data_IF_973256118044
#
_entry.id   IF_973256118044
#
_cell.length_a   1.000
_cell.length_b   1.000
_cell.length_c   1.000
_cell.angle_alpha   90.00
_cell.angle_beta   90.00
_cell.angle_gamma   90.00
#
_symmetry.space_group_name_H-M   'P 1'
#
loop_
_entity.id
_entity.type
_entity.pdbx_description
1 polymer ?
#
# COMPACT_ATOMS: atom_id res chain seq x y z
N UNK A 1 38.94 12.49 -18.59
CA UNK A 1 39.98 12.46 -17.73
C UNK A 1 39.92 10.81 -17.22
N UNK A 2 41.04 10.78 -16.68
CA UNK A 2 41.61 9.00 -16.35
C UNK A 2 41.25 9.09 -14.76
N UNK A 3 40.46 7.64 -14.46
CA UNK A 3 41.23 6.74 -13.21
C UNK A 3 42.22 6.76 -12.66
N UNK A 4 42.28 7.60 -11.35
CA UNK A 4 43.70 7.61 -10.21
C UNK A 4 44.22 5.92 -10.11
N UNK A 5 42.92 5.30 -10.15
CA UNK A 5 42.97 3.94 -9.51
C UNK A 5 43.38 2.60 -10.52
N UNK A 6 42.71 2.52 -11.77
CA UNK A 6 42.58 1.97 -12.81
C UNK A 6 43.50 2.40 -14.02
N UNK A 7 43.29 3.45 -14.17
CA UNK A 7 44.15 4.24 -15.24
C UNK A 7 43.21 4.19 -16.88
N UNK A 8 41.62 3.26 -16.64
CA UNK A 8 40.73 3.74 -17.85
C UNK A 8 39.80 4.55 -17.02
N UNK A 9 39.61 5.75 -18.42
CA UNK A 9 38.82 6.81 -18.38
C UNK A 9 36.93 6.41 -17.35
N UNK A 10 37.01 7.38 -16.56
CA UNK A 10 36.16 7.67 -15.81
C UNK A 10 34.51 6.61 -16.44
N UNK A 11 34.01 6.58 -15.72
CA UNK A 11 32.69 6.04 -16.12
C UNK A 11 31.72 7.44 -15.61
N UNK A 12 31.54 7.95 -14.80
CA UNK A 12 31.47 9.70 -14.97
C UNK A 12 32.75 10.45 -14.21
N UNK A 13 32.60 11.43 -15.54
CA UNK A 13 34.20 12.51 -15.41
C UNK A 13 33.54 13.06 -14.15
N UNK A 14 32.34 13.75 -14.15
CA UNK A 14 31.48 14.70 -13.39
C UNK A 14 32.12 14.51 -11.91
N UNK A 15 31.55 13.22 -11.68
CA UNK A 15 31.57 13.32 -10.59
C UNK A 15 33.14 12.42 -9.78
N UNK A 16 33.92 12.01 -10.92
CA UNK A 16 35.45 11.40 -10.86
C UNK A 16 34.94 9.63 -9.95
N UNK A 17 33.57 9.54 -10.71
CA UNK A 17 33.06 7.66 -10.41
C UNK A 17 33.92 7.08 -11.37
N UNK A 18 33.97 5.78 -11.22
CA UNK A 18 34.53 4.49 -11.83
C UNK A 18 33.89 3.27 -11.91
N UNK A 19 33.06 3.03 -12.66
CA UNK A 19 32.23 1.57 -12.05
C UNK A 19 33.40 0.56 -12.23
N UNK A 20 34.26 -0.05 -12.63
CA UNK A 20 35.05 -1.10 -12.44
C UNK A 20 35.71 -0.88 -10.99
N UNK A 21 36.55 0.60 -10.59
CA UNK A 21 36.87 0.19 -9.38
C UNK A 21 35.84 0.28 -7.80
N UNK A 22 34.84 0.90 -8.46
CA UNK A 22 33.42 0.75 -7.36
C UNK A 22 32.82 -0.86 -7.22
N UNK A 23 32.98 -1.67 -8.36
CA UNK A 23 32.09 -3.01 -8.53
C UNK A 23 33.48 -3.61 -7.97
N UNK A 24 35.03 -3.69 -7.96
CA UNK A 24 35.69 -4.06 -7.66
C UNK A 24 35.82 -4.03 -5.64
N UNK A 25 35.66 -3.04 -5.36
CA UNK A 25 35.69 -2.77 -4.05
C UNK A 25 34.45 -3.58 -3.23
N UNK A 26 33.48 -3.39 -3.84
CA UNK A 26 32.19 -3.73 -3.71
C UNK A 26 32.20 -5.19 -3.73
N UNK A 27 32.63 -5.98 -4.62
CA UNK A 27 33.43 -7.33 -4.60
C UNK A 27 34.36 -8.08 -3.48
N UNK A 28 35.17 -7.07 -3.10
CA UNK A 28 35.97 -6.60 -1.82
C UNK A 28 35.26 -7.57 -0.72
N UNK A 29 34.12 -6.53 -0.42
CA UNK A 29 33.50 -6.33 0.90
C UNK A 29 31.82 -7.58 0.65
N UNK A 30 32.11 -8.51 0.03
CA UNK A 30 30.69 -8.95 -0.89
C UNK A 30 30.55 -9.67 1.27
N UNK A 31 31.11 -9.93 1.89
CA UNK A 31 31.17 -10.84 3.11
C UNK A 31 30.53 -9.79 3.83
N UNK A 32 30.50 -8.97 3.48
CA UNK A 32 29.85 -7.92 4.71
C UNK A 32 28.52 -8.10 4.79
N UNK A 33 28.10 -8.28 3.74
CA UNK A 33 26.32 -8.19 3.51
C UNK A 33 26.50 -9.45 3.47
N UNK A 34 26.52 -10.43 4.12
CA UNK A 34 26.04 -11.98 3.84
C UNK A 34 24.71 -11.99 4.72
N UNK A 35 23.70 -12.95 4.15
CA UNK A 35 22.30 -13.46 5.07
C UNK A 35 22.98 -14.48 5.81
N UNK A 36 23.32 -15.20 5.40
CA UNK A 36 23.92 -16.62 5.85
C UNK A 36 22.94 -17.57 4.64
N UNK A 37 22.51 -16.61 3.87
CA UNK A 37 21.15 -18.04 2.92
C UNK A 37 21.76 -17.29 1.37
N UNK A 38 22.40 -18.64 0.75
CA UNK A 38 23.49 -17.92 -0.33
C UNK A 38 22.66 -17.69 -1.51
N UNK A 39 21.12 -17.88 -1.35
CA UNK A 39 20.53 -17.47 -2.28
C UNK A 39 20.05 -16.00 -2.75
N UNK A 40 20.25 -15.34 -1.21
CA UNK A 40 19.68 -13.99 -0.93
C UNK A 40 21.27 -13.18 -1.23
N UNK A 41 22.26 -13.47 -0.72
CA UNK A 41 23.92 -13.13 -1.05
C UNK A 41 24.06 -13.01 -2.31
N UNK A 42 23.43 -14.13 -3.21
CA UNK A 42 23.69 -14.14 -4.70
C UNK A 42 23.02 -13.01 -5.07
N UNK A 43 21.99 -12.77 -4.83
CA UNK A 43 20.87 -11.50 -5.30
C UNK A 43 21.39 -10.40 -5.22
N UNK A 44 22.08 -10.20 -3.94
CA UNK A 44 22.47 -8.96 -3.28
C UNK A 44 24.12 -8.23 -3.99
N UNK A 45 24.73 -9.45 -4.29
CA UNK A 45 25.61 -9.30 -5.25
C UNK A 45 25.45 -9.12 -6.83
N UNK A 46 24.48 -9.88 -7.29
CA UNK A 46 24.17 -9.13 -8.94
C UNK A 46 23.27 -7.92 -8.62
N UNK A 47 22.46 -7.25 -7.72
CA UNK A 47 22.14 -6.01 -7.41
C UNK A 47 23.12 -4.96 -7.24
N UNK A 48 24.29 -5.53 -6.58
CA UNK A 48 25.44 -4.36 -5.87
C UNK A 48 26.27 -4.44 -7.36
N UNK A 49 26.42 -5.57 -8.58
CA UNK A 49 26.78 -5.65 -9.89
C UNK A 49 26.56 -4.70 -11.25
N UNK A 50 25.14 -4.49 -10.82
CA UNK A 50 25.03 -3.70 -11.82
C UNK A 50 24.75 -2.44 -11.36
N UNK A 51 25.17 -1.61 -10.64
CA UNK A 51 25.36 0.15 -10.32
C UNK A 51 26.22 0.17 -11.67
N UNK A 52 25.52 1.60 -12.17
CA UNK A 52 25.89 2.46 -13.12
C UNK A 52 26.91 3.92 -13.22
N UNK A 53 25.87 4.00 -11.95
CA UNK A 53 25.66 5.71 -11.59
C UNK A 53 26.11 5.96 -10.06
N UNK A 54 26.84 6.64 -9.40
CA UNK A 54 27.02 7.26 -8.09
C UNK A 54 25.77 7.15 -7.00
N UNK A 55 24.77 7.93 -7.82
CA UNK A 55 24.02 8.25 -7.37
C UNK A 55 22.86 6.54 -6.97
N UNK A 56 23.14 5.31 -7.60
CA UNK A 56 22.56 4.68 -7.89
C UNK A 56 23.05 3.71 -6.38
N UNK A 57 21.21 3.21 -5.69
CA UNK A 57 20.86 2.86 -4.43
C UNK A 57 22.18 1.47 -4.48
N UNK A 58 23.49 1.20 -3.28
CA UNK A 58 23.75 0.15 -3.07
C UNK A 58 23.25 -1.11 -2.24
N UNK A 59 22.42 -1.79 -2.89
CA UNK A 59 21.52 -3.15 -2.46
C UNK A 59 22.56 -3.81 -1.09
N UNK A 60 21.74 -3.71 -0.21
CA UNK A 60 22.38 -4.77 1.03
C UNK A 60 21.35 -5.63 2.20
N UNK A 61 22.19 -6.50 2.49
CA UNK A 61 21.48 -7.01 3.45
C UNK A 61 21.58 -6.31 4.75
N UNK A 62 20.53 -5.81 5.39
CA UNK A 62 20.64 -5.02 6.51
C UNK A 62 20.07 -5.81 8.30
N UNK A 63 21.21 -6.03 8.70
CA UNK A 63 20.82 -6.93 9.93
C UNK A 63 19.49 -5.81 10.97
N UNK A 64 19.02 -7.02 11.15
CA UNK A 64 17.51 -6.51 11.77
C UNK A 64 17.44 -5.50 13.00
N UNK A 65 18.68 -5.55 13.74
CA UNK A 65 19.22 -4.68 15.19
C UNK A 65 19.63 -2.91 14.82
N UNK A 66 19.96 -3.30 13.44
CA UNK A 66 19.97 -1.71 12.70
C UNK A 66 18.55 -1.09 12.51
N UNK A 67 17.72 -1.58 12.57
CA UNK A 67 16.33 -0.71 13.02
C UNK A 67 16.08 -0.29 13.97
N UNK A 68 15.35 0.92 14.33
CA UNK A 68 15.09 1.91 15.81
C UNK A 68 13.54 1.82 15.05
N UNK A 69 12.78 2.43 16.54
CA UNK A 69 11.33 2.70 16.60
C UNK A 69 10.38 1.99 15.13
N UNK A 70 10.76 1.19 15.54
CA UNK A 70 9.66 -0.20 14.50
C UNK A 70 8.05 0.13 15.14
N UNK A 71 7.48 0.67 14.40
CA UNK A 71 6.27 0.37 14.68
C UNK A 71 5.15 0.22 13.44
N UNK A 72 4.11 -0.27 13.35
CA UNK A 72 3.46 -0.77 12.62
C UNK A 72 1.97 0.22 11.69
N UNK A 73 2.29 0.25 10.47
CA UNK A 73 1.05 1.31 9.99
C UNK A 73 0.46 0.41 9.01
N UNK A 74 0.80 -0.35 8.26
CA UNK A 74 -0.47 -1.06 7.59
C UNK A 74 -0.62 -2.28 8.00
N UNK A 75 -1.41 -3.40 7.48
CA UNK A 75 -1.91 -4.21 7.70
C UNK A 75 -3.17 -5.33 6.52
N UNK A 76 -2.89 -6.05 6.00
CA UNK A 76 -3.69 -6.64 5.08
C UNK A 76 -3.47 -8.67 5.11
N UNK A 77 -3.91 -9.05 4.42
CA UNK A 77 -4.41 -10.72 5.14
C UNK A 77 -3.35 -11.45 4.10
N UNK A 78 -2.34 -10.78 3.30
CA UNK A 78 -1.03 -10.92 3.04
C UNK A 78 0.50 -10.03 3.48
N UNK A 79 -0.02 -9.34 4.05
CA UNK A 79 1.23 -8.60 4.23
C UNK A 79 1.10 -7.77 5.65
N UNK A 80 2.00 -7.05 6.11
CA UNK A 80 2.05 -5.92 7.53
C UNK A 80 3.35 -5.40 7.09
N UNK A 81 2.66 -3.57 7.18
CA UNK A 81 4.34 -2.58 6.63
C UNK A 81 4.62 -2.26 8.15
N UNK A 82 5.46 -1.52 8.27
CA UNK A 82 6.13 -1.52 9.86
C UNK A 82 6.74 0.13 9.14
N UNK A 83 7.05 1.47 9.79
CA UNK A 83 7.59 2.13 9.61
C UNK A 83 8.89 1.89 10.75
N UNK A 84 10.26 2.06 10.15
CA UNK A 84 11.28 2.38 11.03
C UNK A 84 12.45 3.35 10.83
N UNK A 85 13.32 3.63 11.62
CA UNK A 85 14.65 4.22 11.39
C UNK A 85 15.57 3.64 11.09
N UNK A 86 16.34 3.65 9.80
CA UNK A 86 17.52 2.68 9.96
C UNK A 86 18.64 3.71 10.49
N UNK A 87 19.53 3.25 11.75
CA UNK A 87 20.72 3.68 12.00
C UNK A 87 22.41 4.23 11.37
N UNK A 88 22.05 3.14 10.08
CA UNK A 88 23.18 3.42 9.56
C UNK A 88 23.06 4.31 8.48
N UNK A 89 21.63 3.91 8.11
CA UNK A 89 21.36 5.25 6.81
C UNK A 89 21.90 4.02 5.55
N UNK A 90 21.73 4.27 4.35
CA UNK A 90 21.95 3.58 2.78
C UNK A 90 23.63 4.37 2.54
N UNK A 91 24.12 3.54 1.98
CA UNK A 91 25.49 3.97 1.17
C UNK A 91 25.21 5.20 0.56
N UNK A 92 25.57 6.07 0.37
CA UNK A 92 25.54 7.84 -0.38
C UNK A 92 27.26 7.59 -1.16
N UNK A 93 27.42 7.89 -2.46
CA UNK A 93 28.24 8.53 -2.97
C UNK A 93 28.84 10.03 -2.66
N UNK A 94 30.13 10.15 -2.12
CA UNK A 94 30.80 11.11 -1.33
C UNK A 94 31.43 11.78 -2.04
N UNK A 95 31.21 12.92 -3.10
CA UNK A 95 31.67 13.51 -4.14
C UNK A 95 33.59 14.06 -3.78
N UNK A 96 33.68 14.74 -2.33
CA UNK A 96 34.53 15.10 -2.22
C UNK A 96 35.68 13.84 -2.00
N UNK A 97 35.12 12.94 -0.87
CA UNK A 97 35.92 11.85 -0.54
C UNK A 97 36.31 10.73 -2.10
N UNK A 98 35.08 11.10 -2.82
CA UNK A 98 35.44 9.72 -3.94
C UNK A 98 34.90 8.59 -3.54
N UNK A 99 34.44 8.47 -2.60
CA UNK A 99 33.74 6.87 -1.68
C UNK A 99 32.20 7.09 -1.41
N UNK A 100 31.80 5.55 -1.44
CA UNK A 100 30.47 5.49 -0.90
C UNK A 100 30.86 6.00 0.50
N UNK A 101 30.12 6.31 1.48
CA UNK A 101 29.74 6.28 3.01
C UNK A 101 28.70 6.52 3.38
N UNK A 102 28.52 6.14 4.61
CA UNK A 102 27.05 6.39 5.28
C UNK A 102 26.67 7.73 5.52
N UNK A 103 25.82 8.68 5.78
CA UNK A 103 25.49 9.68 6.19
C UNK A 103 24.87 9.20 7.44
N UNK A 104 25.39 9.90 8.75
CA UNK A 104 25.11 9.20 9.84
C UNK A 104 23.55 10.17 10.72
N UNK A 105 22.50 10.31 9.38
CA UNK A 105 21.27 10.70 9.23
C UNK A 105 20.13 9.85 9.22
N UNK A 106 19.58 9.54 10.44
CA UNK A 106 18.53 8.58 10.62
C UNK A 106 17.49 8.82 9.37
N UNK A 107 17.29 7.70 8.88
CA UNK A 107 16.08 7.61 7.32
C UNK A 107 14.85 6.91 7.84
N UNK A 108 13.85 7.48 7.82
CA UNK A 108 12.52 6.64 8.34
C UNK A 108 12.34 6.10 6.66
N UNK A 109 12.19 4.79 6.94
CA UNK A 109 11.76 3.69 5.72
C UNK A 109 10.64 3.10 5.98
N UNK A 110 9.97 1.85 5.25
CA UNK A 110 8.97 1.40 5.36
C UNK A 110 9.60 -0.29 5.51
N UNK A 111 9.42 -1.39 6.62
CA UNK A 111 9.71 -2.49 6.52
C UNK A 111 8.39 -3.13 5.95
N UNK A 112 8.51 -3.96 4.93
CA UNK A 112 7.05 -4.47 4.65
C UNK A 112 7.87 -6.45 4.77
N UNK A 113 6.32 -6.83 5.47
CA UNK A 113 6.63 -8.24 6.03
C UNK A 113 6.01 -8.70 4.72
N UNK A 114 5.83 -9.77 4.07
CA UNK A 114 4.93 -10.80 3.53
C UNK A 114 4.48 -12.05 4.15
N UNK A 115 3.46 -12.07 4.47
CA UNK A 115 2.64 -13.38 4.99
C UNK A 115 2.76 -14.53 4.28
N UNK A 116 3.24 -15.99 4.63
CA UNK A 116 3.45 -16.86 4.22
C UNK A 116 4.47 -17.33 3.29
N UNK A 117 5.67 -16.17 3.10
CA UNK A 117 6.37 -16.01 1.95
C UNK A 117 8.06 -16.52 3.13
N UNK A 118 8.11 -17.76 3.55
CA UNK A 118 9.12 -18.22 3.66
C UNK A 118 9.59 -19.10 3.10
N UNK A 119 9.41 -19.59 1.72
CA UNK A 119 10.45 -19.68 0.26
C UNK A 119 10.80 -18.23 0.00
N UNK A 120 12.49 -18.44 0.44
CA UNK A 120 13.21 -17.32 -0.35
C UNK A 120 12.98 -17.04 -2.10
N UNK A 121 12.91 -17.91 -2.74
CA UNK A 121 12.85 -17.45 -4.27
C UNK A 121 11.32 -16.85 -4.24
N UNK A 122 10.27 -17.00 -3.96
CA UNK A 122 9.07 -16.07 -4.13
C UNK A 122 9.17 -14.58 -3.63
N UNK A 123 10.08 -14.69 -2.06
CA UNK A 123 10.55 -13.51 -1.84
C UNK A 123 11.06 -12.63 -2.30
N UNK A 124 12.17 -13.50 -3.33
CA UNK A 124 13.15 -12.70 -4.18
C UNK A 124 12.62 -12.44 -5.28
N UNK A 125 11.47 -12.87 -5.69
CA UNK A 125 10.46 -12.48 -7.08
C UNK A 125 9.53 -10.99 -7.05
N UNK A 126 9.43 -10.70 -5.62
CA UNK A 126 8.15 -9.83 -4.97
C UNK A 126 9.28 -8.68 -4.88
N UNK A 127 10.80 -9.13 -4.53
CA UNK A 127 11.71 -7.74 -4.07
C UNK A 127 11.61 -7.34 -5.72
N UNK A 128 11.82 -8.04 -7.04
CA UNK A 128 12.22 -7.97 -8.34
C UNK A 128 10.88 -7.04 -8.34
N UNK A 129 9.45 -7.40 -8.47
CA UNK A 129 8.46 -6.54 -8.94
C UNK A 129 8.33 -5.43 -8.03
N UNK A 130 8.61 -5.34 -7.20
CA UNK A 130 8.69 -4.50 -6.05
C UNK A 130 9.91 -2.82 -6.25
N UNK A 131 10.92 -3.08 -7.08
CA UNK A 131 12.08 -2.51 -7.84
C UNK A 131 11.13 -1.33 -8.91
N UNK A 132 10.45 -2.13 -9.71
CA UNK A 132 9.66 -1.20 -10.48
C UNK A 132 9.11 -0.19 -10.07
N UNK A 133 8.46 0.01 -8.77
CA UNK A 133 7.62 0.90 -8.63
C UNK A 133 8.39 1.60 -7.08
N UNK A 134 9.13 0.77 -6.60
CA UNK A 134 9.66 1.32 -4.89
C UNK A 134 10.81 1.65 -5.27
N UNK A 135 11.72 2.10 -4.60
CA UNK A 135 13.17 2.60 -4.25
C UNK A 135 13.30 1.62 -3.03
N UNK A 136 14.11 0.29 -3.30
CA UNK A 136 14.69 -0.56 -2.34
C UNK A 136 15.44 -0.42 -1.89
N UNK A 137 16.35 -0.25 -0.80
CA UNK A 137 17.73 -0.07 -0.20
C UNK A 137 17.96 -1.65 0.21
N UNK A 138 17.66 -2.53 0.54
CA UNK A 138 18.03 -4.05 0.87
C UNK A 138 16.48 -4.73 1.29
N UNK A 139 17.09 -6.38 1.84
CA UNK A 139 16.40 -6.78 2.38
C UNK A 139 16.87 -7.23 3.99
N UNK A 140 16.40 -7.65 5.20
CA UNK A 140 16.02 -8.12 6.50
C UNK A 140 15.68 -9.63 6.18
N UNK A 141 15.52 -9.78 7.70
CA UNK A 141 14.76 -10.92 8.36
C UNK A 141 15.48 -10.54 9.78
N UNK A 142 13.53 -10.44 10.11
CA UNK A 142 13.18 -10.78 11.65
C UNK A 142 14.10 -12.08 12.55
N UNK A 143 14.79 -11.70 13.52
CA UNK A 143 15.45 -13.17 14.71
C UNK A 143 14.18 -13.84 14.75
N UNK A 144 12.96 -13.30 15.09
CA UNK A 144 12.54 -13.91 16.18
C UNK A 144 11.19 -15.08 14.81
N UNK A 145 10.80 -14.79 14.44
CA UNK A 145 9.79 -14.74 13.25
C UNK A 145 10.44 -15.54 12.11
N UNK A 146 11.84 -15.48 12.06
CA UNK A 146 12.33 -15.60 10.42
C UNK A 146 12.05 -15.17 9.28
N UNK A 147 10.82 -14.54 9.06
CA UNK A 147 10.82 -13.69 8.28
C UNK A 147 11.31 -12.49 7.66
N UNK A 148 11.35 -12.94 6.21
CA UNK A 148 12.64 -11.96 5.39
C UNK A 148 11.30 -10.83 5.24
N UNK A 149 12.39 -9.47 5.03
CA UNK A 149 11.72 -8.39 5.39
C UNK A 149 12.23 -7.05 4.12
N UNK A 150 11.59 -6.94 3.48
CA UNK A 150 12.16 -5.89 2.64
C UNK A 150 12.04 -4.45 2.75
N UNK A 151 12.93 -3.93 2.54
CA UNK A 151 13.52 -2.20 2.90
C UNK A 151 13.35 -1.35 2.00
N UNK A 152 12.26 -0.45 1.92
CA UNK A 152 12.08 0.47 1.06
C UNK A 152 11.66 1.64 1.65
N UNK A 153 11.36 2.66 0.43
CA UNK A 153 11.37 4.06 0.84
C UNK A 153 9.72 3.85 0.36
N UNK A 154 8.91 4.90 0.92
CA UNK A 154 7.54 4.78 0.46
C UNK A 154 7.34 5.71 -0.28
N UNK A 155 6.66 5.25 -1.58
CA UNK A 155 6.37 5.82 -2.58
C UNK A 155 4.59 6.37 -2.40
N UNK A 156 4.84 7.65 -2.84
CA UNK A 156 3.11 8.88 -2.98
C UNK A 156 2.75 8.39 -3.98
N UNK A 157 2.84 7.76 -4.69
CA UNK A 157 2.27 7.03 -6.28
C UNK A 157 1.72 6.12 -6.00
N UNK A 158 2.17 4.99 -5.01
CA UNK A 158 1.65 3.72 -5.26
C UNK A 158 1.69 2.92 -3.63
N UNK A 159 0.75 1.98 -3.87
CA UNK A 159 0.28 1.41 -2.88
C UNK A 159 1.38 0.24 -2.03
N UNK A 160 2.01 0.45 -0.96
CA UNK A 160 2.93 -0.79 -0.50
C UNK A 160 2.33 -1.62 -0.62
N UNK A 161 1.04 -2.13 0.02
CA UNK A 161 0.41 -2.90 0.21
C UNK A 161 -0.15 -4.10 -0.78
N UNK A 162 -0.10 -3.30 -2.18
CA UNK A 162 -0.68 -4.04 -3.11
C UNK A 162 -0.17 -4.28 -4.55
N UNK A 163 0.59 -3.07 -4.49
CA UNK A 163 1.66 -2.35 -5.66
C UNK A 163 0.84 -1.67 -6.38
N UNK A 164 -0.32 -1.21 -6.25
CA UNK A 164 -1.59 -0.85 -7.65
C UNK A 164 -1.40 1.02 -6.78
N UNK A 165 -1.58 2.12 -8.04
CA UNK A 165 -0.99 3.27 -7.92
C UNK A 165 -2.60 3.63 -7.13
N UNK A 166 -2.34 4.98 -6.73
CA UNK A 166 -3.46 5.26 -5.43
C UNK A 166 -3.67 6.72 -6.22
N UNK A 167 -4.96 6.80 -6.09
CA UNK A 167 -5.68 7.64 -7.03
C UNK A 167 -6.30 8.85 -5.85
N UNK A 168 -5.72 9.98 -5.24
CA UNK A 168 -5.67 10.57 -4.62
C UNK A 168 -5.05 10.28 -3.15
N UNK A 169 -4.43 9.64 -3.09
CA UNK A 169 -4.15 8.65 -1.82
C UNK A 169 -5.04 7.84 -1.15
N UNK A 170 -5.90 7.51 -2.50
CA UNK A 170 -6.77 6.17 -1.83
C UNK A 170 -6.48 5.08 -2.93
N UNK A 171 -6.17 3.95 -2.06
CA UNK A 171 -6.01 2.81 -3.31
C UNK A 171 -7.15 1.91 -3.38
N UNK A 172 -8.21 1.65 -4.41
CA UNK A 172 -9.12 1.35 -4.96
C UNK A 172 -8.93 -0.31 -4.32
N UNK A 173 -7.94 -0.97 -4.48
CA UNK A 173 -7.73 -2.40 -4.62
C UNK A 173 -7.99 -2.73 -3.00
N UNK A 174 -6.93 -1.79 -1.84
CA UNK A 174 -7.21 -2.09 -0.61
C UNK A 174 -8.36 -1.55 -0.01
N UNK A 175 -9.51 -0.64 -0.09
CA UNK A 175 -10.16 -0.51 0.02
C UNK A 175 -11.86 -1.54 -0.36
N UNK A 176 -11.39 -2.29 -1.43
CA UNK A 176 -12.51 -3.15 -2.40
C UNK A 176 -12.16 -4.75 -0.61
N UNK A 177 -10.90 -5.13 -1.05
CA UNK A 177 -10.81 -5.71 -0.21
C UNK A 177 -10.73 -5.57 1.25
N UNK A 178 -10.89 -4.36 2.33
CA UNK A 178 -11.41 -4.23 3.23
C UNK A 178 -12.95 -4.33 3.50
N UNK A 179 -13.58 -3.72 2.16
CA UNK A 179 -15.01 -3.95 1.91
C UNK A 179 -15.50 -5.74 2.48
N UNK A 180 -14.61 -6.36 1.14
CA UNK A 180 -15.20 -7.56 1.15
C UNK A 180 -15.16 -8.58 2.79
N UNK A 181 -13.76 -8.08 3.92
CA UNK A 181 -14.29 -8.38 4.88
C UNK A 181 -15.24 -8.65 6.03
N UNK A 182 -15.83 -7.19 5.52
CA UNK A 182 -17.13 -6.43 5.73
C UNK A 182 -18.47 -6.66 5.96
N UNK A 183 -18.48 -7.40 4.43
CA UNK A 183 -19.99 -7.94 3.78
C UNK A 183 -20.58 -8.13 4.81
N UNK A 184 -20.41 -9.00 5.74
CA UNK A 184 -21.26 -9.57 6.90
C UNK A 184 -22.11 -8.68 7.56
N UNK A 185 -21.57 -7.31 7.71
CA UNK A 185 -21.57 -6.33 8.90
C UNK A 185 -23.11 -5.37 8.56
N UNK A 186 -23.36 -5.75 6.74
CA UNK A 186 -24.53 -4.86 6.07
C UNK A 186 -25.41 -5.36 5.45
N UNK A 187 -25.58 -6.35 6.14
CA UNK A 187 -26.86 -7.57 5.95
C UNK A 187 -28.33 -6.79 6.28
N UNK A 188 -29.08 -6.87 4.88
CA UNK A 188 -30.67 -6.99 5.16
C UNK A 188 -31.38 -8.06 5.45
N UNK A 189 -31.14 -9.03 6.04
CA UNK A 189 -31.13 -10.34 5.84
C UNK A 189 -32.00 -11.05 4.49
N UNK A 190 -31.67 -10.03 3.60
CA UNK A 190 -32.39 -10.81 2.03
C UNK A 190 -30.87 -10.94 1.41
N UNK A 191 -30.72 -12.06 1.15
CA UNK A 191 -29.71 -12.56 0.11
C UNK A 191 -29.36 -11.83 -1.52
N UNK A 192 -30.71 -11.11 -2.16
CA UNK A 192 -30.48 -10.62 -3.35
C UNK A 192 -29.96 -9.49 -3.06
N UNK A 193 -30.59 -8.72 -1.90
CA UNK A 193 -30.06 -7.52 -1.62
C UNK A 193 -28.31 -7.06 -1.41
N UNK A 194 -28.41 -8.57 -0.60
CA UNK A 194 -27.06 -8.28 0.01
C UNK A 194 -26.06 -8.36 -1.21
N UNK A 195 -26.56 -9.55 -2.08
CA UNK A 195 -25.10 -9.56 -3.43
C UNK A 195 -25.55 -8.29 -4.16
N UNK A 196 -26.79 -7.65 -4.26
CA UNK A 196 -26.72 -6.02 -5.34
C UNK A 196 -26.37 -5.15 -4.51
N UNK A 197 -25.63 -5.07 -3.25
CA UNK A 197 -24.63 -4.12 -2.22
C UNK A 197 -23.77 -4.24 -2.46
N UNK A 198 -23.35 -5.91 -2.24
CA UNK A 198 -22.22 -6.20 -2.43
C UNK A 198 -21.48 -5.50 -3.99
N UNK A 199 -22.15 -6.22 -4.74
CA UNK A 199 -21.94 -5.55 -6.33
C UNK A 199 -21.61 -4.10 -6.25
N UNK A 200 -22.29 -3.23 -5.75
CA UNK A 200 -22.05 -1.87 -5.62
C UNK A 200 -20.87 -1.40 -4.91
N UNK A 201 -20.68 -1.89 -3.66
CA UNK A 201 -19.34 -1.56 -2.98
C UNK A 201 -17.81 -2.14 -3.83
N UNK A 202 -17.98 -2.70 -5.05
CA UNK A 202 -16.98 -3.64 -5.44
C UNK A 202 -16.63 -2.61 -6.85
N UNK A 203 -17.49 -1.99 -7.31
CA UNK A 203 -17.15 -0.61 -8.08
C UNK A 203 -17.09 0.38 -7.23
N UNK A 204 -16.70 0.80 -6.20
CA UNK A 204 -16.65 2.19 -6.00
C UNK A 204 -15.40 2.89 -6.30
N UNK A 205 -15.32 4.08 -5.92
CA UNK A 205 -14.53 5.12 -7.03
C UNK A 205 -14.16 6.40 -5.60
N UNK A 206 -13.25 6.96 -5.53
CA UNK A 206 -12.89 7.98 -4.27
C UNK A 206 -13.71 9.18 -3.79
N UNK A 207 -14.74 9.67 -5.09
CA UNK A 207 -15.35 10.44 -5.03
C UNK A 207 -16.87 9.91 -3.73
N UNK A 208 -17.58 8.71 -4.11
CA UNK A 208 -18.94 7.83 -3.82
C UNK A 208 -18.59 7.53 -2.57
N UNK A 209 -19.87 7.69 -2.09
CA UNK A 209 -20.14 6.76 -0.65
C UNK A 209 -20.39 5.65 -0.91
N UNK A 210 -19.64 4.87 -0.25
CA UNK A 210 -20.42 3.04 0.21
C UNK A 210 -21.68 2.94 -0.12
N UNK A 211 -22.03 2.59 -1.24
CA UNK A 211 -23.61 1.50 -1.27
C UNK A 211 -23.81 1.05 0.13
N UNK A 212 -25.16 1.01 1.01
CA UNK A 212 -24.92 0.21 2.49
C UNK A 212 -26.63 -0.19 2.62
N UNK A 213 -26.95 -1.13 3.17
CA UNK A 213 -28.43 -1.06 4.00
C UNK A 213 -28.26 -0.32 4.63
N UNK A 214 -29.41 0.35 4.89
CA UNK A 214 -30.06 1.39 6.40
C UNK A 214 -30.73 0.59 6.47
N UNK A 215 -30.94 -0.19 8.04
CA UNK A 215 -31.88 -0.26 9.32
C UNK A 215 -33.12 1.40 9.11
N UNK A 216 -34.66 0.63 8.83
CA UNK A 216 -35.34 1.47 8.85
C UNK A 216 -35.37 2.74 10.48
N UNK A 217 -35.12 1.96 11.41
CA UNK A 217 -34.98 2.51 12.63
C UNK A 217 -33.73 3.89 12.92
N UNK A 218 -33.13 3.78 12.02
CA UNK A 218 -31.87 4.65 11.45
C UNK A 218 -32.05 6.22 11.52
N UNK A 219 -33.68 6.35 10.47
CA UNK A 219 -34.22 7.14 9.75
C UNK A 219 -34.91 7.78 11.30
N UNK A 220 -34.76 9.29 11.37
CA UNK A 220 -35.22 10.15 12.52
C UNK A 220 -36.17 11.25 12.01
N UNK A 221 -37.29 11.80 12.43
CA UNK A 221 -38.53 12.49 12.01
C UNK A 221 -38.97 12.67 10.99
N UNK A 222 -39.24 11.46 10.37
CA UNK A 222 -39.78 10.73 9.21
C UNK A 222 -41.09 11.40 8.42
N UNK A 223 -41.19 12.41 8.03
CA UNK A 223 -42.23 13.25 7.35
C UNK A 223 -42.80 12.85 6.20
N UNK A 224 -44.17 12.70 5.57
CA UNK A 224 -44.65 12.08 4.16
C UNK A 224 -44.66 13.51 3.54
N UNK A 225 -43.89 13.80 2.20
CA UNK A 225 -43.81 14.90 1.71
C UNK A 225 -44.46 15.00 0.33
N UNK A 226 -45.09 13.63 -0.44
CA UNK A 226 -45.31 14.03 -1.58
C UNK A 226 -45.88 12.28 -2.22
N UNK A 227 -47.21 12.10 -2.49
CA UNK A 227 -47.56 10.82 -2.94
C UNK A 227 -48.48 10.59 -4.41
N UNK A 228 -48.08 9.80 -4.94
CA UNK A 228 -48.87 9.23 -5.97
C UNK A 228 -49.06 7.87 -6.15
N UNK A 229 -49.50 7.46 -7.11
CA UNK A 229 -50.65 6.17 -7.46
C UNK A 229 -49.37 5.04 -7.55
N UNK A 230 -47.97 5.51 -7.48
CA UNK A 230 -46.69 4.51 -7.98
C UNK A 230 -45.86 4.54 -6.75
N UNK A 231 -45.81 5.71 -5.52
CA UNK A 231 -44.92 6.27 -4.78
C UNK A 231 -45.34 6.80 -3.74
N UNK A 232 -44.97 6.86 -2.54
CA UNK A 232 -44.46 8.16 -1.31
C UNK A 232 -43.70 8.21 -0.84
N UNK A 233 -43.34 9.66 -1.28
CA UNK A 233 -41.69 10.26 -0.52
C UNK A 233 -41.94 10.88 0.57
N UNK A 234 -40.95 10.60 1.83
CA UNK A 234 -40.53 11.01 2.91
C UNK A 234 -39.86 12.01 2.92
N UNK A 235 -39.63 12.49 4.08
CA UNK A 235 -38.23 13.62 4.03
C UNK A 235 -38.26 12.70 5.86
N UNK A 236 -36.77 12.60 5.72
CA UNK A 236 -36.13 12.02 6.83
C UNK A 236 -34.70 12.68 7.68
N UNK A 237 -34.35 11.88 8.61
CA UNK A 237 -33.22 12.58 8.94
C UNK A 237 -32.18 11.21 9.83
N UNK A 238 -31.27 11.41 9.18
CA UNK A 238 -30.50 10.16 9.05
C UNK A 238 -28.56 10.68 9.50
N UNK A 239 -27.92 9.63 10.04
CA UNK A 239 -26.37 10.24 10.48
C UNK A 239 -25.18 10.30 9.60
N UNK A 240 -25.94 10.26 8.54
CA UNK A 240 -24.99 10.42 6.93
C UNK A 240 -24.03 9.32 6.70
N UNK A 241 -24.25 9.72 5.38
CA UNK A 241 -22.94 7.99 4.58
C UNK A 241 -21.89 7.92 5.16
N UNK A 242 -21.43 6.45 5.04
CA UNK A 242 -19.96 6.26 5.83
C UNK A 242 -19.01 7.33 4.46
N UNK A 243 -18.12 7.94 4.97
CA UNK A 243 -17.16 8.57 4.44
C UNK A 243 -15.98 8.28 4.43
N UNK A 244 -14.48 8.05 3.56
CA UNK A 244 -13.18 7.97 3.82
C UNK A 244 -12.47 8.94 4.49
N UNK A 245 -11.94 8.63 5.59
CA UNK A 245 -11.61 9.44 6.62
C UNK A 245 -9.89 9.35 6.25
N UNK A 246 -9.10 10.08 5.82
CA UNK A 246 -8.26 9.99 5.04
C UNK A 246 -6.62 9.94 6.22
N UNK A 247 -7.17 10.39 7.75
CA UNK A 247 -5.88 10.63 8.72
C UNK A 247 -6.35 9.51 9.57
N UNK A 248 -7.22 8.58 9.69
CA UNK A 248 -7.81 7.62 10.44
C UNK A 248 -7.97 6.33 9.19
N UNK A 249 -7.21 6.46 8.04
CA UNK A 249 -7.72 5.25 6.74
C UNK A 249 -8.77 4.71 7.09
N UNK A 250 -10.12 5.28 7.50
CA UNK A 250 -11.08 4.19 8.03
C UNK A 250 -12.77 4.69 7.69
N UNK A 251 -13.44 4.10 7.04
CA UNK A 251 -14.63 4.91 6.95
C UNK A 251 -15.26 5.37 8.46
N UNK A 252 -15.82 6.47 7.95
CA UNK A 252 -16.80 6.84 9.55
C UNK A 252 -17.73 7.60 9.11
N UNK A 253 -19.04 7.52 10.11
CA UNK A 253 -20.35 8.61 9.45
C UNK A 253 -19.95 9.85 10.24
N UNK A 254 -19.81 10.85 9.27
CA UNK A 254 -19.80 12.37 10.16
C UNK A 254 -21.51 12.63 10.62
N UNK A 255 -21.18 12.86 12.05
CA UNK A 255 -22.30 13.11 12.90
C UNK A 255 -22.82 14.36 12.92
N UNK A 256 -23.01 14.90 11.39
CA UNK A 256 -24.00 15.81 10.95
C UNK A 256 -25.23 15.26 10.61
N UNK A 257 -26.51 15.62 10.95
CA UNK A 257 -27.85 14.93 10.90
C UNK A 257 -27.84 15.29 8.91
N UNK A 258 -27.98 14.47 8.59
CA UNK A 258 -28.40 14.74 6.70
C UNK A 258 -29.66 14.93 6.94
N UNK A 259 -30.43 15.59 6.21
CA UNK A 259 -31.70 15.62 5.71
C UNK A 259 -31.52 14.76 4.38
N UNK A 260 -32.72 13.66 4.24
CA UNK A 260 -32.94 13.36 2.75
C UNK A 260 -34.16 12.73 2.50
N UNK A 261 -34.40 12.46 1.41
CA UNK A 261 -35.68 12.12 0.96
C UNK A 261 -35.88 10.70 0.60
N UNK A 262 -36.71 9.83 1.73
CA UNK A 262 -37.12 8.21 1.27
C UNK A 262 -37.90 8.07 0.11
N UNK A 263 -37.93 7.41 -0.91
CA UNK A 263 -38.90 6.84 -1.82
C UNK A 263 -39.64 5.64 -1.72
N UNK A 264 -40.77 5.14 -1.33
CA UNK A 264 -41.18 3.85 -0.71
C UNK A 264 -42.52 3.76 -2.36
N UNK A 265 -41.99 2.96 -3.03
CA UNK A 265 -42.33 2.19 -4.14
C UNK A 265 -43.54 1.56 -4.14
N UNK A 266 -44.69 1.64 -4.32
CA UNK A 266 -45.64 0.65 -4.03
C UNK A 266 -46.09 0.03 -5.26
N UNK A 267 -46.66 -1.68 -5.24
CA UNK A 267 -47.18 -1.90 -6.12
C UNK A 267 -45.69 -2.82 -6.62
N UNK A 268 -44.93 -2.88 -5.86
CA UNK A 268 -43.40 -4.13 -6.25
C UNK A 268 -44.00 -5.44 -5.71
N UNK A 269 -43.71 -6.33 -6.80
CA UNK A 269 -44.34 -7.63 -6.87
C UNK A 269 -42.99 -8.40 -5.96
N UNK A 270 -41.92 -8.25 -6.14
CA UNK A 270 -40.59 -8.66 -5.57
C UNK A 270 -38.96 -8.08 -5.32
N UNK A 271 -38.60 -8.30 -4.80
CA UNK A 271 -37.28 -8.09 -4.43
C UNK A 271 -36.83 -7.75 -6.05
N UNK A 272 -36.65 -9.36 -6.94
CA UNK A 272 -35.84 -8.63 -8.07
C UNK A 272 -36.78 -6.92 -8.34
N UNK A 273 -37.78 -7.14 -9.02
CA UNK A 273 -38.26 -5.64 -9.40
C UNK A 273 -37.70 -4.63 -8.65
N UNK A 274 -37.85 -4.20 -7.52
CA UNK A 274 -37.03 -3.50 -6.77
C UNK A 274 -35.92 -3.53 -6.90
N UNK A 275 -34.98 -4.12 -6.99
CA UNK A 275 -33.10 -3.89 -7.69
C UNK A 275 -33.18 -3.35 -8.51
N UNK A 276 -33.73 -4.03 -9.70
CA UNK A 276 -33.94 -3.03 -11.38
C UNK A 276 -34.04 -1.79 -11.33
N UNK A 277 -35.09 -1.51 -10.54
CA UNK A 277 -35.55 0.20 -10.26
C UNK A 277 -34.60 0.61 -9.74
N UNK A 278 -33.94 0.23 -8.38
CA UNK A 278 -32.70 0.69 -7.49
C UNK A 278 -31.54 1.03 -8.91
N UNK A 279 -31.52 -0.24 -9.38
CA UNK A 279 -30.20 0.03 -9.98
C UNK A 279 -30.17 0.87 -12.02
N UNK A 280 -31.82 0.95 -11.97
CA UNK A 280 -31.68 2.09 -13.02
C UNK A 280 -31.12 3.75 -12.33
N UNK A 281 -31.88 3.91 -11.09
CA UNK A 281 -31.62 5.13 -10.62
C UNK A 281 -29.90 5.58 -10.04
N UNK A 282 -29.07 4.58 -10.38
CA UNK A 282 -27.74 4.50 -9.66
C UNK A 282 -26.88 5.06 -11.28
N UNK A 283 -27.49 4.70 -12.21
CA UNK A 283 -26.90 4.79 -13.76
C UNK A 283 -27.00 6.64 -14.08
#
# INVERSE_FOLDING_TARGET
MYCILCKNIYTDEKYKWCKQCEINKLRKNFTNWTSGNKKIDNFIQEKQLKINYPWNIVFEWIPYNKFLDIKEVDKDDFSTVYSAKWEDGPLEWNNNNRKYIRNQKEIELKLKYSHNLQNVVKFLNEVKVYSNNFKIFGISQNPDTKNYIMVLQDNKDYCILCKNEYIYKWCKQCEINKLRKNFTNWTSGNEKIDNFIQEKQLVINYYYSIFEWIPYNKFLDIKEVDKDDFSTVYSAKWDGPLEWNNNNKKYIRNQKEFELKLKCSHNLQNVVEFLNKVGFLLN
#
